data_IF_724336396231
#
_entry.id   IF_724336396231
#
_cell.length_a   1.000
_cell.length_b   1.000
_cell.length_c   1.000
_cell.angle_alpha   90.00
_cell.angle_beta   90.00
_cell.angle_gamma   90.00
#
_symmetry.space_group_name_H-M   'P 1'
#
loop_
_entity.id
_entity.type
_entity.pdbx_description
1 polymer ?
#
# COMPACT_ATOMS: atom_id res chain seq x y z
N UNK A 1 -20.85 -8.94 -20.98
CA UNK A 1 -20.30 -8.07 -21.65
C UNK A 1 -19.94 -6.86 -20.57
N UNK A 2 -18.28 -6.76 -20.34
CA UNK A 2 -17.82 -6.05 -19.45
C UNK A 2 -18.00 -4.68 -20.18
N UNK A 3 -18.56 -3.11 -20.62
CA UNK A 3 -18.21 -1.86 -21.30
C UNK A 3 -17.46 -1.39 -20.48
N UNK A 4 -16.18 -1.85 -21.48
CA UNK A 4 -14.67 -1.15 -21.02
C UNK A 4 -14.98 0.59 -21.47
N UNK A 5 -14.23 1.55 -21.13
CA UNK A 5 -14.45 2.62 -21.82
C UNK A 5 -13.33 3.07 -22.56
N UNK A 6 -13.33 3.92 -23.49
CA UNK A 6 -12.38 4.43 -24.43
C UNK A 6 -11.30 5.22 -22.89
N UNK A 7 -10.00 5.35 -23.72
CA UNK A 7 -8.74 5.84 -22.69
C UNK A 7 -9.24 7.48 -22.48
N UNK A 8 -10.04 7.96 -23.12
CA UNK A 8 -10.62 9.58 -22.84
C UNK A 8 -11.71 9.17 -21.96
N UNK A 9 -12.70 8.16 -22.23
CA UNK A 9 -13.70 8.52 -21.27
C UNK A 9 -13.43 7.92 -19.86
N UNK A 10 -12.55 6.56 -19.38
CA UNK A 10 -11.23 5.94 -18.28
C UNK A 10 -10.68 7.33 -17.91
N UNK A 11 -10.01 8.31 -18.17
CA UNK A 11 -9.54 9.44 -18.22
C UNK A 11 -10.25 10.15 -17.52
N UNK A 12 -11.60 10.62 -17.71
CA UNK A 12 -12.74 11.64 -17.40
C UNK A 12 -13.30 10.55 -15.81
N UNK A 13 -13.54 9.68 -16.12
CA UNK A 13 -13.95 8.73 -14.74
C UNK A 13 -12.84 8.61 -13.54
N UNK A 14 -11.46 8.40 -14.06
CA UNK A 14 -10.48 8.56 -13.03
C UNK A 14 -10.48 10.00 -12.33
N UNK A 15 -10.72 11.06 -13.11
CA UNK A 15 -10.44 12.63 -12.63
C UNK A 15 -11.88 12.50 -11.60
N UNK A 16 -12.94 12.33 -11.92
CA UNK A 16 -14.16 12.09 -11.05
C UNK A 16 -13.89 11.71 -9.75
N UNK A 17 -13.20 10.54 -10.04
CA UNK A 17 -13.00 9.66 -8.73
C UNK A 17 -11.93 9.98 -7.73
N UNK A 18 -10.94 11.38 -8.33
CA UNK A 18 -10.18 12.18 -7.66
C UNK A 18 -10.52 12.67 -6.87
N UNK A 19 -11.96 13.64 -7.75
CA UNK A 19 -12.05 14.95 -6.94
C UNK A 19 -13.17 14.57 -6.00
N UNK A 20 -13.04 13.39 -6.34
CA UNK A 20 -14.38 12.99 -4.82
C UNK A 20 -13.86 12.35 -3.77
N UNK A 21 -12.90 11.72 -3.98
CA UNK A 21 -11.63 10.94 -2.91
C UNK A 21 -11.17 12.17 -1.52
N UNK A 22 -11.04 11.55 -0.45
CA UNK A 22 -10.61 12.69 0.53
C UNK A 22 -9.28 14.05 0.34
N UNK A 23 -9.19 14.67 0.76
CA UNK A 23 -8.21 15.77 0.37
C UNK A 23 -6.95 14.94 1.16
N UNK A 24 -6.05 14.66 0.97
CA UNK A 24 -4.87 13.77 1.97
C UNK A 24 -4.08 15.05 2.91
N UNK A 25 -3.57 16.45 2.25
CA UNK A 25 -3.27 17.38 2.76
C UNK A 25 -4.15 17.66 4.35
N UNK A 26 -5.43 17.68 3.99
CA UNK A 26 -6.25 17.87 5.12
C UNK A 26 -6.36 16.97 5.89
N UNK A 27 -6.16 15.48 5.89
CA UNK A 27 -6.36 14.52 6.87
C UNK A 27 -5.21 13.91 7.29
N UNK A 28 -4.11 14.60 6.35
CA UNK A 28 -2.78 14.70 7.35
C UNK A 28 -2.50 15.79 8.36
N UNK A 29 -3.21 16.82 8.10
CA UNK A 29 -3.16 18.00 9.05
C UNK A 29 -3.99 17.97 10.36
N UNK A 30 -5.44 16.99 10.17
CA UNK A 30 -5.95 15.89 11.56
C UNK A 30 -5.41 15.87 12.22
N UNK A 31 -4.50 14.37 11.41
CA UNK A 31 -3.40 13.25 12.09
C UNK A 31 -2.83 14.58 13.35
N UNK A 32 -2.32 15.74 12.53
CA UNK A 32 -1.32 16.40 13.56
C UNK A 32 -1.25 17.10 13.97
N UNK A 33 -2.68 17.47 14.24
CA UNK A 33 -3.46 18.31 15.64
C UNK A 33 -3.07 17.38 16.50
N UNK A 34 -3.22 18.98 17.94
CA UNK A 34 -3.08 18.28 19.17
C UNK A 34 -4.91 17.45 19.12
N UNK A 35 -5.45 17.88 18.38
CA UNK A 35 -6.93 17.25 19.20
C UNK A 35 -7.28 16.11 17.77
N UNK A 36 -6.97 14.95 18.20
CA UNK A 36 -7.05 13.84 17.23
C UNK A 36 -9.11 13.78 16.97
N UNK A 37 -9.35 13.76 15.57
CA UNK A 37 -10.64 13.33 15.25
C UNK A 37 -11.09 11.82 15.10
N UNK A 38 -12.36 11.44 15.51
CA UNK A 38 -13.04 9.89 15.12
C UNK A 38 -13.54 10.26 13.59
N UNK A 39 -13.81 9.17 12.80
CA UNK A 39 -14.32 9.02 11.30
C UNK A 39 -16.18 9.52 11.65
N UNK A 40 -16.79 9.40 12.69
CA UNK A 40 -17.89 10.21 12.65
C UNK A 40 -17.86 11.82 12.74
N UNK A 41 -16.95 12.35 13.43
CA UNK A 41 -16.61 13.86 13.61
C UNK A 41 -15.95 14.29 11.94
N UNK A 42 -15.59 13.72 11.27
CA UNK A 42 -14.70 14.05 10.19
C UNK A 42 -15.67 13.56 8.83
N UNK A 43 -16.66 12.99 9.48
CA UNK A 43 -18.22 12.87 8.30
C UNK A 43 -18.56 14.00 8.81
N UNK A 44 -19.01 14.10 9.91
CA UNK A 44 -19.87 15.32 10.32
C UNK A 44 -19.52 16.87 10.03
N UNK A 45 -18.13 16.54 9.64
CA UNK A 45 -17.38 18.34 9.02
C UNK A 45 -17.22 18.08 7.66
N UNK A 46 -18.00 17.24 6.99
CA UNK A 46 -17.97 17.32 5.39
C UNK A 46 -15.98 17.05 4.84
N UNK A 47 -15.36 15.83 5.85
CA UNK A 47 -14.03 15.91 5.34
C UNK A 47 -13.84 14.29 4.75
N UNK A 48 -15.19 13.93 5.30
CA UNK A 48 -15.44 12.38 4.90
C UNK A 48 -16.57 12.16 4.19
N UNK A 49 -17.20 11.57 3.27
CA UNK A 49 -18.15 11.03 2.61
C UNK A 49 -19.01 10.38 3.77
N UNK A 50 -20.13 10.11 3.13
CA UNK A 50 -20.99 9.53 3.84
C UNK A 50 -20.89 7.85 3.93
N UNK A 51 -20.50 7.71 2.45
CA UNK A 51 -20.08 6.12 2.12
C UNK A 51 -18.75 5.35 3.29
N UNK A 52 -18.42 6.23 4.10
CA UNK A 52 -17.50 6.22 5.77
C UNK A 52 -17.90 5.48 6.40
N UNK A 53 -19.49 5.94 6.66
CA UNK A 53 -20.38 5.80 7.86
C UNK A 53 -20.32 4.12 8.00
N UNK A 54 -20.32 3.30 7.33
CA UNK A 54 -20.21 1.90 7.34
C UNK A 54 -18.84 1.57 8.57
N UNK A 55 -18.01 2.25 8.58
CA UNK A 55 -16.41 2.02 9.47
C UNK A 55 -17.21 2.23 11.27
N UNK A 56 -18.35 3.06 11.36
CA UNK A 56 -18.99 3.41 12.76
C UNK A 56 -19.81 2.38 13.64
N UNK A 57 -19.64 1.14 12.45
CA UNK A 57 -20.91 0.45 13.07
C UNK A 57 -19.41 -1.19 13.46
N UNK A 58 -18.40 -0.50 13.14
CA UNK A 58 -17.26 -2.11 13.77
C UNK A 58 -16.94 -2.11 15.15
N UNK A 59 -17.26 -2.88 15.64
CA UNK A 59 -17.15 -3.31 16.94
C UNK A 59 -15.26 -3.65 17.60
N UNK A 60 -14.61 -4.39 16.70
CA UNK A 60 -12.87 -4.57 17.23
C UNK A 60 -12.22 -3.56 15.95
N UNK A 61 -10.78 -3.74 16.50
CA UNK A 61 -9.79 -3.40 15.34
C UNK A 61 -9.49 -4.31 14.38
N UNK A 62 -10.14 -5.69 14.64
CA UNK A 62 -10.18 -7.10 13.57
C UNK A 62 -10.89 -6.58 12.53
N UNK A 63 -12.26 -6.55 13.04
CA UNK A 63 -13.76 -6.08 12.03
C UNK A 63 -13.29 -5.02 11.40
N UNK A 64 -12.55 -3.87 11.67
CA UNK A 64 -12.13 -2.23 10.85
C UNK A 64 -11.46 -2.78 10.13
N UNK A 65 -9.91 -3.38 10.52
CA UNK A 65 -9.15 -3.86 9.53
C UNK A 65 -9.95 -4.90 8.04
N UNK A 66 -10.35 -5.99 8.33
CA UNK A 66 -11.23 -6.89 7.95
C UNK A 66 -12.50 -5.51 6.78
N UNK A 67 -13.20 -4.59 7.13
CA UNK A 67 -14.13 -3.65 6.68
C UNK A 67 -13.29 -2.71 5.80
N UNK A 68 -12.39 -2.46 5.93
CA UNK A 68 -11.48 -1.37 5.18
C UNK A 68 -10.86 -2.24 3.98
N UNK A 69 -10.18 -3.24 4.01
CA UNK A 69 -9.61 -4.26 3.44
C UNK A 69 -10.56 -4.32 2.33
N UNK A 70 -11.78 -4.90 2.59
CA UNK A 70 -12.96 -5.47 1.57
C UNK A 70 -13.43 -4.08 0.85
N UNK A 71 -13.47 -2.83 1.59
CA UNK A 71 -13.73 -1.83 0.74
C UNK A 71 -12.88 -1.34 -0.18
N UNK A 72 -11.55 -1.18 -0.44
CA UNK A 72 -10.56 -0.59 -1.28
C UNK A 72 -10.42 -1.78 -1.97
N UNK A 73 -10.48 -2.77 -1.68
CA UNK A 73 -10.38 -3.76 -2.60
C UNK A 73 -11.63 -4.07 -3.70
N UNK A 74 -12.62 -4.08 -3.35
CA UNK A 74 -14.10 -3.54 -3.84
C UNK A 74 -14.17 -2.42 -4.88
N UNK A 75 -13.61 -1.74 -4.30
CA UNK A 75 -13.63 -0.30 -4.72
C UNK A 75 -12.37 -0.64 -6.21
N UNK A 76 -11.67 -1.36 -5.90
CA UNK A 76 -10.29 -1.42 -7.11
C UNK A 76 -10.98 -2.30 -8.23
N UNK A 77 -11.55 -3.44 -8.00
CA UNK A 77 -12.27 -4.53 -8.08
C UNK A 77 -13.09 -3.73 -9.67
N UNK A 78 -13.97 -3.28 -8.98
CA UNK A 78 -15.12 -2.15 -9.43
C UNK A 78 -14.31 -0.98 -10.83
N UNK A 79 -13.45 -0.57 -10.60
CA UNK A 79 -12.73 0.17 -10.95
C UNK A 79 -12.39 -0.54 -12.63
N UNK A 80 -11.36 -1.62 -12.77
CA UNK A 80 -11.33 -2.81 -13.17
C UNK A 80 -12.07 -2.71 -14.14
N UNK A 81 -13.72 -3.03 -14.26
CA UNK A 81 -14.32 -3.26 -15.01
C UNK A 81 -14.69 -1.87 -16.32
N UNK A 82 -13.98 -0.80 -15.56
CA UNK A 82 -14.13 0.46 -16.76
C UNK A 82 -13.16 0.72 -17.51
N UNK A 83 -12.03 0.17 -16.78
CA UNK A 83 -10.71 0.61 -17.66
C UNK A 83 -10.44 -0.55 -18.57
N UNK A 84 -9.74 0.26 -19.68
CA UNK A 84 -9.52 -0.25 -20.64
C UNK A 84 -7.73 -1.02 -20.56
N UNK A 85 -7.53 -2.06 -21.36
CA UNK A 85 -6.14 -3.08 -21.48
C UNK A 85 -5.74 -1.49 -22.34
N UNK A 86 -4.05 -1.76 -22.14
CA UNK A 86 -3.40 -2.44 -21.04
C UNK A 86 -3.63 -2.20 -19.28
N UNK A 87 -3.71 -0.81 -19.21
CA UNK A 87 -4.31 -0.34 -17.62
C UNK A 87 -5.58 -1.02 -16.54
N UNK A 88 -5.59 -1.77 -17.31
CA UNK A 88 -7.00 -3.15 -16.05
C UNK A 88 -5.23 -3.67 -15.57
N UNK A 89 -4.89 -4.38 -16.03
CA UNK A 89 -3.64 -5.80 -15.69
C UNK A 89 -2.85 -4.32 -14.63
N UNK A 90 -2.62 -3.06 -15.00
CA UNK A 90 -1.58 -2.32 -13.51
C UNK A 90 -2.33 -2.29 -12.85
N UNK A 91 -3.48 -2.59 -12.61
CA UNK A 91 -4.89 -1.98 -11.17
C UNK A 91 -4.73 -3.37 -10.92
N UNK A 92 -5.21 -4.86 -11.77
CA UNK A 92 -4.18 -5.51 -10.74
C UNK A 92 -3.65 -6.28 -10.10
N UNK A 93 -2.30 -6.14 -10.80
CA UNK A 93 -0.98 -6.04 -10.10
C UNK A 93 -0.91 -5.71 -8.61
N UNK A 94 -1.34 -3.71 -8.55
CA UNK A 94 -1.54 -3.27 -8.04
C UNK A 94 -2.67 -3.27 -6.39
N UNK A 95 -3.28 -3.70 -6.72
CA UNK A 95 -4.05 -4.40 -5.61
C UNK A 95 -3.72 -5.56 -4.89
N UNK A 96 -2.55 -6.42 -5.20
CA UNK A 96 -1.93 -6.91 -4.58
C UNK A 96 -1.47 -6.52 -3.23
N UNK A 97 -1.09 -5.21 -3.26
CA UNK A 97 -0.44 -4.46 -2.41
C UNK A 97 -1.44 -4.45 -0.79
N UNK A 98 -2.71 -4.62 -0.96
CA UNK A 98 -3.47 -4.76 0.25
C UNK A 98 -3.25 -6.34 0.68
N UNK A 99 -3.24 -7.11 0.00
CA UNK A 99 -3.07 -8.90 0.53
C UNK A 99 -1.32 -9.30 0.61
N UNK A 100 -0.49 -8.28 0.17
CA UNK A 100 0.65 -8.42 0.89
C UNK A 100 0.90 -7.45 2.16
N UNK A 101 0.09 -6.48 2.39
CA UNK A 101 0.41 -5.38 3.85
C UNK A 101 0.06 -6.63 5.03
N UNK A 102 -1.55 -7.45 4.57
CA UNK A 102 -1.95 -8.05 5.54
C UNK A 102 -1.48 -9.58 5.67
N UNK A 103 -0.32 -9.84 4.60
CA UNK A 103 0.11 -11.35 4.45
C UNK A 103 1.29 -10.70 6.06
N UNK A 104 2.15 -10.12 5.40
CA UNK A 104 3.16 -9.54 6.06
C UNK A 104 3.16 -8.92 7.65
N UNK A 105 2.39 -8.33 7.89
CA UNK A 105 1.47 -8.10 9.29
C UNK A 105 1.31 -9.21 9.79
N UNK A 106 0.93 -10.45 9.54
CA UNK A 106 0.54 -11.78 10.07
C UNK A 106 1.79 -12.16 10.35
N UNK A 107 3.04 -12.52 9.77
CA UNK A 107 3.99 -12.58 9.38
C UNK A 107 4.74 -12.23 10.77
N UNK A 108 4.91 -10.87 11.24
CA UNK A 108 5.34 -10.19 12.01
C UNK A 108 4.33 -10.03 13.46
N UNK A 109 3.46 -11.05 13.16
CA UNK A 109 2.84 -11.01 14.86
C UNK A 109 2.99 -12.12 15.32
N UNK A 110 3.25 -13.50 14.40
CA UNK A 110 4.11 -14.65 13.98
C UNK A 110 4.85 -14.84 14.91
N UNK A 111 6.52 -13.89 14.10
CA UNK A 111 7.68 -13.30 14.63
C UNK A 111 7.82 -13.46 16.36
N UNK A 112 6.44 -11.93 16.07
CA UNK A 112 6.88 -11.63 17.99
C UNK A 112 6.19 -13.00 18.74
N UNK A 113 5.19 -13.74 18.36
CA UNK A 113 5.16 -14.50 19.19
C UNK A 113 6.42 -15.61 19.25
N UNK A 114 7.23 -15.69 19.15
CA UNK A 114 8.77 -16.09 19.08
C UNK A 114 8.36 -17.75 18.48
N UNK A 115 7.67 -18.08 17.81
CA UNK A 115 7.90 -18.99 17.27
C UNK A 115 8.83 -19.21 15.63
N UNK A 116 9.26 -20.44 16.07
CA UNK A 116 10.82 -20.77 15.18
C UNK A 116 10.32 -20.61 13.70
N UNK A 117 11.24 -20.06 12.99
CA UNK A 117 11.11 -19.27 11.43
C UNK A 117 10.39 -20.50 10.66
N UNK A 118 10.54 -22.08 10.94
CA UNK A 118 10.16 -22.96 10.38
C UNK A 118 8.35 -23.10 10.40
N UNK A 119 8.02 -22.92 11.89
CA UNK A 119 6.57 -23.08 12.30
C UNK A 119 5.64 -21.85 11.38
N UNK A 120 6.69 -20.56 11.42
CA UNK A 120 5.95 -19.56 10.60
C UNK A 120 5.44 -19.55 9.31
N UNK A 121 6.59 -20.58 8.84
CA UNK A 121 6.75 -20.70 7.11
C UNK A 121 5.05 -21.95 7.27
N UNK A 122 5.47 -22.95 7.62
CA UNK A 122 3.95 -23.80 8.10
C UNK A 122 2.66 -22.98 8.59
N UNK A 123 3.30 -21.94 8.68
CA UNK A 123 1.26 -21.06 9.24
C UNK A 123 0.95 -20.39 8.22
N UNK A 124 2.17 -19.44 7.16
CA UNK A 124 1.73 -18.89 6.41
C UNK A 124 1.11 -19.24 4.89
N UNK A 125 1.74 -20.38 4.93
CA UNK A 125 1.14 -21.03 3.53
C UNK A 125 0.11 -21.48 3.64
N UNK A 126 -0.85 -22.02 4.63
CA UNK A 126 -2.35 -22.06 4.46
C UNK A 126 -2.97 -20.48 4.93
N UNK A 127 -2.65 -19.52 5.48
CA UNK A 127 -3.08 -18.48 5.36
C UNK A 127 -3.10 -17.76 3.81
N UNK A 128 -1.93 -17.66 3.18
CA UNK A 128 -1.97 -17.44 1.82
C UNK A 128 -2.94 -18.04 1.22
N UNK A 129 -2.91 -19.68 1.24
CA UNK A 129 -4.06 -20.50 0.64
C UNK A 129 -5.23 -19.98 0.70
N UNK A 130 -5.69 -19.77 2.20
CA UNK A 130 -6.94 -19.02 2.13
C UNK A 130 -6.89 -17.46 2.06
N UNK A 131 -6.13 -16.74 2.39
CA UNK A 131 -6.40 -15.95 1.32
C UNK A 131 -6.39 -16.15 -0.50
N UNK A 132 -5.77 -16.38 -0.81
CA UNK A 132 -5.87 -17.23 -2.47
C UNK A 132 -7.24 -17.84 -2.85
N UNK A 133 -7.47 -18.64 -2.21
CA UNK A 133 -9.16 -19.47 -2.21
C UNK A 133 -10.20 -19.01 -1.96
N UNK A 134 -10.48 -18.40 -0.45
CA UNK A 134 -11.74 -17.73 0.13
C UNK A 134 -12.06 -16.39 -1.28
N UNK A 135 -10.84 -15.68 -1.34
CA UNK A 135 -11.46 -14.95 -1.96
C UNK A 135 -10.86 -14.81 -3.51
N UNK A 136 -12.04 -15.06 -4.55
CA UNK A 136 -11.92 -15.53 -6.05
C UNK A 136 -11.48 -15.06 -7.16
N UNK A 137 -10.76 -13.14 -6.27
CA UNK A 137 -10.36 -12.43 -6.91
C UNK A 137 -8.46 -11.83 -7.04
N UNK A 138 -7.53 -13.40 -6.72
CA UNK A 138 -6.17 -13.22 -5.85
C UNK A 138 -5.88 -13.83 -7.13
N UNK A 139 -5.78 -13.66 -7.80
CA UNK A 139 -4.99 -15.09 -9.22
C UNK A 139 -3.67 -14.99 -9.44
N UNK A 140 -2.90 -14.24 -8.51
CA UNK A 140 -1.64 -14.18 -8.39
C UNK A 140 -0.64 -14.40 -7.37
N UNK A 141 -1.11 -14.55 -6.19
CA UNK A 141 -0.45 -15.67 -4.70
C UNK A 141 -0.13 -16.42 -4.89
N UNK A 142 -0.62 -17.06 -6.02
CA UNK A 142 0.13 -18.65 -5.79
C UNK A 142 1.61 -18.18 -6.69
N UNK A 143 2.49 -17.10 -6.97
CA UNK A 143 3.44 -16.53 -7.40
C UNK A 143 4.27 -16.55 -6.51
N UNK A 144 3.81 -15.52 -4.95
CA UNK A 144 4.75 -15.61 -3.99
C UNK A 144 4.90 -17.08 -3.00
N UNK A 145 4.23 -18.35 -3.17
CA UNK A 145 4.55 -18.95 -2.45
C UNK A 145 5.74 -19.57 -3.00
N UNK A 146 6.68 -19.01 -3.96
CA UNK A 146 8.28 -19.48 -4.18
C UNK A 146 8.83 -19.09 -3.24
N UNK A 147 8.54 -18.08 -2.21
CA UNK A 147 8.98 -17.61 -1.31
C UNK A 147 9.17 -18.12 0.02
N UNK A 148 7.99 -19.40 -0.25
CA UNK A 148 8.01 -19.99 1.26
C UNK A 148 8.81 -21.19 1.05
N UNK A 149 9.06 -21.75 -0.05
CA UNK A 149 9.68 -22.93 -0.32
C UNK A 149 11.16 -23.09 -0.08
N UNK A 150 11.80 -22.09 0.43
CA UNK A 150 13.14 -21.48 0.60
C UNK A 150 13.67 -22.50 1.64
N UNK A 151 14.92 -22.37 1.29
CA UNK A 151 16.28 -23.43 2.06
C UNK A 151 16.35 -22.99 3.79
N UNK A 152 16.87 -24.11 4.30
CA UNK A 152 17.29 -24.03 5.51
C UNK A 152 17.82 -23.15 6.09
N UNK A 153 17.56 -22.12 6.99
CA UNK A 153 18.20 -20.95 7.04
C UNK A 153 17.83 -19.59 6.97
N UNK A 154 16.15 -19.50 5.66
CA UNK A 154 15.64 -18.22 5.99
C UNK A 154 15.24 -17.68 7.15
N UNK A 155 15.42 -16.15 7.11
CA UNK A 155 15.17 -15.14 7.81
C UNK A 155 13.62 -14.89 7.48
N UNK A 156 12.39 -14.57 8.80
CA UNK A 156 11.28 -13.86 8.18
C UNK A 156 11.80 -12.63 7.40
N UNK A 157 12.26 -11.85 7.65
CA UNK A 157 13.20 -10.56 6.38
C UNK A 157 13.09 -11.02 4.99
N UNK A 158 13.74 -12.77 5.07
CA UNK A 158 14.20 -12.88 3.54
C UNK A 158 12.62 -13.19 3.01
N UNK A 159 11.89 -13.94 3.53
CA UNK A 159 10.39 -13.81 3.08
C UNK A 159 9.81 -12.71 2.42
N UNK A 160 9.42 -12.17 3.32
CA UNK A 160 9.12 -10.55 3.52
C UNK A 160 10.03 -9.84 2.15
N UNK A 161 10.96 -9.89 2.27
CA UNK A 161 12.13 -9.05 0.42
C UNK A 161 11.32 -9.83 -0.39
N UNK A 162 11.55 -11.31 -0.22
CA UNK A 162 10.83 -11.61 -1.50
C UNK A 162 9.54 -11.21 -2.04
N UNK A 163 8.73 -11.64 -1.14
CA UNK A 163 7.38 -10.94 -1.61
C UNK A 163 7.53 -9.80 -2.21
N UNK A 164 8.17 -8.69 -1.39
CA UNK A 164 8.18 -7.23 -1.70
C UNK A 164 8.75 -7.11 -3.12
N UNK A 165 9.93 -7.86 -3.71
CA UNK A 165 10.71 -7.76 -4.59
C UNK A 165 9.65 -8.43 -6.04
N UNK A 166 8.99 -9.31 -5.39
CA UNK A 166 7.33 -10.11 -6.74
C UNK A 166 6.86 -8.96 -6.82
N UNK A 167 6.09 -8.23 -6.06
CA UNK A 167 5.50 -7.40 -6.48
C UNK A 167 5.77 -5.85 -6.60
N UNK A 168 6.97 -5.70 -6.81
CA UNK A 168 7.66 -4.66 -7.39
C UNK A 168 7.46 -4.79 -8.93
N UNK A 169 8.37 -6.06 -9.17
CA UNK A 169 8.82 -6.53 -10.78
C UNK A 169 7.59 -6.84 -11.26
N UNK A 170 6.21 -7.50 -10.83
CA UNK A 170 4.59 -7.51 -11.22
C UNK A 170 4.34 -6.08 -11.92
N UNK A 171 4.44 -5.38 -10.87
CA UNK A 171 3.81 -3.50 -11.03
C UNK A 171 4.63 -3.09 -12.21
N UNK A 172 5.49 -3.05 -12.23
CA UNK A 172 6.93 -2.70 -13.03
C UNK A 172 6.80 -3.19 -14.44
N UNK A 173 6.27 -4.31 -14.55
CA UNK A 173 6.74 -4.85 -15.76
C UNK A 173 4.93 -4.58 -16.39
N UNK A 174 3.89 -4.24 -15.72
CA UNK A 174 2.60 -4.11 -16.46
C UNK A 174 2.83 -2.28 -16.62
N UNK A 175 3.57 -1.82 -16.09
CA UNK A 175 3.90 -0.38 -16.34
C UNK A 175 4.77 -0.37 -17.50
N UNK A 176 5.59 -1.00 -17.52
CA UNK A 176 6.49 -1.26 -18.85
C UNK A 176 5.51 -2.03 -20.34
N UNK A 177 4.75 -2.66 -19.98
CA UNK A 177 3.45 -3.14 -20.65
C UNK A 177 2.83 -1.76 -21.47
N UNK A 178 2.85 -0.56 -20.78
CA UNK A 178 2.28 0.25 -20.93
C UNK A 178 2.97 0.93 -21.51
N UNK A 179 4.17 1.14 -21.61
CA UNK A 179 4.96 2.12 -22.38
C UNK A 179 5.02 2.26 -23.79
N UNK A 180 4.37 1.28 -24.68
CA UNK A 180 4.23 1.54 -25.59
C UNK A 180 2.80 2.04 -26.54
N UNK A 181 2.28 2.34 -25.50
CA UNK A 181 1.45 3.65 -25.86
C UNK A 181 1.04 4.51 -25.02
N UNK A 182 1.98 5.14 -23.64
CA UNK A 182 2.61 6.45 -23.32
C UNK A 182 3.39 6.36 -22.40
N UNK A 183 3.76 7.21 -22.03
CA UNK A 183 5.24 7.94 -21.49
C UNK A 183 4.47 7.06 -19.71
N UNK A 184 5.40 6.67 -19.24
CA UNK A 184 5.01 5.68 -17.92
C UNK A 184 6.33 6.33 -16.67
N UNK A 185 7.41 7.34 -17.28
CA UNK A 185 8.43 8.13 -16.19
C UNK A 185 8.19 8.15 -15.07
N UNK A 186 7.07 9.09 -14.80
CA UNK A 186 7.13 9.59 -13.98
C UNK A 186 5.84 8.33 -12.61
N UNK A 187 4.57 7.75 -13.62
CA UNK A 187 4.46 6.42 -12.74
C UNK A 187 5.13 5.59 -11.89
N UNK A 188 6.25 4.97 -13.09
CA UNK A 188 6.82 4.13 -12.70
C UNK A 188 8.03 4.84 -11.26
N UNK A 189 8.61 5.86 -11.19
CA UNK A 189 9.41 6.75 -10.57
C UNK A 189 8.47 6.90 -9.55
N UNK A 190 7.03 7.15 -9.63
CA UNK A 190 6.31 7.24 -7.93
C UNK A 190 6.15 5.89 -7.62
N UNK A 191 6.27 5.08 -8.65
CA UNK A 191 5.21 3.67 -7.94
C UNK A 191 6.63 3.07 -7.14
N UNK A 192 7.91 3.38 -7.38
CA UNK A 192 9.38 2.48 -6.80
C UNK A 192 9.49 3.47 -5.46
N UNK A 193 9.05 5.00 -5.70
CA UNK A 193 8.98 5.67 -4.64
C UNK A 193 8.23 4.77 -3.56
N UNK A 194 6.95 5.17 -3.88
CA UNK A 194 6.13 4.25 -2.94
C UNK A 194 6.51 3.12 -2.40
N UNK A 195 6.84 2.47 -3.07
CA UNK A 195 7.06 0.78 -2.69
C UNK A 195 8.23 1.14 -2.10
N UNK A 196 9.37 1.45 -1.81
CA UNK A 196 10.50 2.12 -1.28
C UNK A 196 10.33 2.43 0.51
N UNK A 197 9.52 3.45 0.22
CA UNK A 197 8.81 4.13 1.56
C UNK A 197 8.14 3.31 2.30
N UNK A 198 7.27 2.34 1.83
CA UNK A 198 6.48 1.06 2.51
C UNK A 198 7.49 0.15 2.70
N UNK A 199 8.09 -0.31 2.11
CA UNK A 199 9.58 -1.38 2.26
C UNK A 199 10.35 -0.95 3.82
N UNK A 200 10.20 0.24 3.84
CA UNK A 200 10.84 0.67 5.17
C UNK A 200 10.46 0.14 6.47
N UNK A 201 8.57 0.41 6.44
CA UNK A 201 8.01 0.50 7.61
C UNK A 201 8.00 -1.21 7.66
N UNK A 202 8.44 -2.30 6.92
CA UNK A 202 8.41 -3.42 7.29
C UNK A 202 9.85 -3.60 8.16
N UNK A 203 11.30 -2.79 7.83
CA UNK A 203 12.34 -2.85 8.22
C UNK A 203 12.07 -2.23 9.81
N UNK A 204 11.30 -1.19 9.95
CA UNK A 204 11.16 -0.58 11.11
C UNK A 204 10.04 -1.51 11.90
N UNK A 205 9.39 -2.53 11.22
CA UNK A 205 9.07 -3.46 12.11
C UNK A 205 9.34 -4.34 13.07
N UNK A 206 10.47 -4.73 12.17
CA UNK A 206 11.48 -5.72 12.22
C UNK A 206 12.35 -5.38 13.26
N UNK A 207 13.06 -4.32 13.10
CA UNK A 207 13.25 -3.59 14.09
C UNK A 207 13.11 -3.30 15.65
N UNK A 208 11.67 -3.06 15.54
CA UNK A 208 10.81 -2.98 16.85
C UNK A 208 10.71 -4.22 17.50
N UNK A 209 10.40 -5.29 17.12
CA UNK A 209 10.50 -6.53 17.19
C UNK A 209 11.51 -7.29 18.11
N UNK A 210 12.43 -6.37 17.68
CA UNK A 210 13.96 -7.03 18.46
C UNK A 210 14.08 -8.23 17.72
N UNK A 211 13.92 -8.86 16.67
CA UNK A 211 14.45 -9.59 15.64
C UNK A 211 15.10 -9.49 15.40
N UNK A 212 16.38 -10.81 14.41
CA UNK A 212 17.47 -10.00 13.91
C UNK A 212 18.01 -9.34 12.73
N UNK A 213 17.18 -8.44 13.00
CA UNK A 213 17.50 -7.34 11.56
C UNK A 213 18.36 -6.88 11.40
N UNK A 214 19.68 -7.00 10.94
CA UNK A 214 20.43 -6.77 10.70
C UNK A 214 21.07 -6.11 9.28
N UNK A 215 19.84 -5.35 8.91
CA UNK A 215 19.72 -5.20 7.31
C UNK A 215 19.87 -3.66 7.60
N UNK A 216 21.20 -2.71 6.19
CA UNK A 216 20.88 -1.91 6.23
C UNK A 216 19.63 -1.23 5.31
N UNK A 217 19.04 -0.15 5.54
CA UNK A 217 17.82 0.41 4.63
C UNK A 217 18.40 0.16 2.63
N UNK A 218 19.96 0.86 3.05
CA UNK A 218 20.23 0.91 1.56
C UNK A 218 19.95 -0.25 1.27
N UNK A 219 20.97 -1.28 1.60
CA UNK A 219 20.98 -2.19 0.66
C UNK A 219 19.50 -3.43 0.50
N UNK A 220 18.81 -3.16 1.35
CA UNK A 220 17.53 -3.36 1.20
C UNK A 220 16.82 -3.15 -0.24
N UNK A 221 16.94 -1.64 -0.48
CA UNK A 221 16.33 -0.93 -1.19
C UNK A 221 16.79 -1.69 -2.76
N UNK A 222 18.47 -1.49 -2.52
CA UNK A 222 19.14 -1.91 -3.75
C UNK A 222 18.70 -3.16 -3.90
N UNK A 223 18.28 -4.38 -3.21
CA UNK A 223 18.06 -5.75 -3.13
C UNK A 223 16.33 -5.85 -4.28
N UNK A 224 15.88 -4.78 -4.24
CA UNK A 224 14.61 -4.64 -4.85
C UNK A 224 14.81 -4.41 -6.38
N UNK A 225 16.19 -4.33 -6.96
CA UNK A 225 16.07 -3.92 -8.35
C UNK A 225 15.65 -2.77 -8.66
N UNK A 226 15.39 -1.37 -8.07
CA UNK A 226 15.04 -0.27 -8.98
C UNK A 226 16.21 0.17 -9.09
N UNK A 227 15.70 1.32 -10.24
CA UNK A 227 16.84 2.03 -10.82
C UNK A 227 17.67 3.12 -9.83
N UNK A 228 19.03 2.77 -9.78
CA UNK A 228 19.79 3.76 -9.20
C UNK A 228 19.34 5.44 -8.86
N UNK A 229 18.94 5.94 -9.70
CA UNK A 229 18.66 7.32 -9.20
C UNK A 229 17.51 7.60 -8.15
N UNK A 230 16.57 6.48 -8.68
CA UNK A 230 15.27 6.49 -7.39
C UNK A 230 15.38 6.04 -6.31
N UNK A 231 16.53 4.88 -6.08
CA UNK A 231 17.12 4.28 -4.81
C UNK A 231 17.81 5.22 -4.17
N UNK A 232 18.60 6.26 -4.47
CA UNK A 232 19.09 7.34 -4.05
C UNK A 232 18.25 8.08 -3.35
N UNK A 233 17.40 7.95 -4.45
CA UNK A 233 15.77 9.37 -3.78
C UNK A 233 15.28 8.96 -2.43
N UNK A 234 14.95 7.71 -2.58
CA UNK A 234 14.22 6.88 -1.80
C UNK A 234 14.82 6.83 -0.23
N UNK A 235 16.10 6.20 -0.60
CA UNK A 235 17.24 6.28 0.40
C UNK A 235 17.29 7.82 1.71
N UNK A 236 17.44 8.90 0.61
CA UNK A 236 17.23 10.20 0.97
C UNK A 236 16.03 10.50 2.10
N UNK A 237 14.87 10.50 1.12
CA UNK A 237 13.89 10.45 1.81
C UNK A 237 13.75 9.63 3.44
N UNK A 238 13.88 8.13 2.77
CA UNK A 238 13.75 7.68 4.31
C UNK A 238 14.76 7.56 5.90
N UNK A 239 16.23 8.04 4.99
CA UNK A 239 16.90 8.83 6.12
C UNK A 239 16.25 9.86 7.11
N UNK A 240 15.46 10.86 5.95
CA UNK A 240 15.23 12.02 6.86
C UNK A 240 13.93 11.22 7.69
N UNK A 241 13.12 10.97 7.05
CA UNK A 241 11.93 9.98 8.11
C UNK A 241 12.35 9.44 9.09
N UNK A 242 13.32 8.71 9.37
CA UNK A 242 14.06 7.98 10.54
C UNK A 242 14.27 8.58 11.22
N UNK A 243 15.47 10.18 10.90
CA UNK A 243 15.21 10.51 12.14
C UNK A 243 14.10 11.26 12.93
N UNK A 244 12.87 11.58 12.11
CA UNK A 244 12.22 11.70 12.96
C UNK A 244 11.00 10.62 13.72
N UNK A 245 11.11 9.41 13.30
CA UNK A 245 10.53 8.60 13.88
C UNK A 245 11.03 7.59 14.60
N UNK A 246 12.58 8.08 15.34
CA UNK A 246 13.34 7.76 16.35
C UNK A 246 12.63 7.93 17.83
N UNK A 247 12.02 9.34 17.28
CA UNK A 247 11.53 10.20 18.30
C UNK A 247 9.81 9.66 18.85
N UNK A 248 9.04 9.65 17.89
CA UNK A 248 8.14 8.76 17.63
C UNK A 248 7.38 7.94 16.70
N UNK A 249 7.81 6.65 17.05
CA UNK A 249 7.22 5.65 15.62
C UNK A 249 5.43 5.73 15.45
N UNK A 250 5.04 6.28 16.11
CA UNK A 250 3.68 6.42 15.59
C UNK A 250 3.12 7.45 14.38
N UNK A 251 4.08 8.27 14.49
CA UNK A 251 3.83 8.91 13.25
C UNK A 251 4.19 8.72 12.14
N UNK A 252 5.30 7.54 11.92
CA UNK A 252 5.97 6.86 10.79
C UNK A 252 4.98 6.30 9.48
N UNK A 253 3.89 6.72 9.52
CA UNK A 253 2.78 6.81 8.07
C UNK A 253 2.73 8.34 7.73
N UNK A 254 2.77 9.04 8.37
CA UNK A 254 2.46 10.65 8.90
C UNK A 254 3.67 11.08 7.50
N UNK A 255 4.75 10.56 8.12
CA UNK A 255 6.06 11.50 7.39
C UNK A 255 6.37 10.28 6.09
N UNK A 256 5.86 9.42 6.04
CA UNK A 256 6.05 8.55 4.72
C UNK A 256 5.04 9.13 3.58
N UNK A 257 3.72 9.78 4.09
CA UNK A 257 3.45 10.29 2.91
C UNK A 257 3.63 11.55 2.77
N UNK A 258 3.84 12.26 3.81
CA UNK A 258 4.46 13.68 3.64
C UNK A 258 5.75 13.63 2.27
N UNK A 259 6.78 12.66 2.86
CA UNK A 259 7.84 12.47 1.64
C UNK A 259 7.71 12.21 0.22
N UNK A 260 6.42 11.53 -0.06
CA UNK A 260 5.53 11.30 -1.10
C UNK A 260 5.10 12.67 -1.36
N UNK A 261 3.69 12.70 -1.09
CA UNK A 261 2.81 13.67 -1.03
C UNK A 261 3.06 14.73 -2.17
N UNK A 262 4.18 15.11 -2.68
CA UNK A 262 4.61 16.23 -3.50
C UNK A 262 4.54 15.77 -4.68
N UNK A 263 5.37 14.86 -4.51
CA UNK A 263 6.06 13.98 -5.94
C UNK A 263 4.85 13.31 -6.46
N UNK A 264 3.92 12.80 -5.44
CA UNK A 264 2.34 12.15 -5.76
C UNK A 264 1.56 13.51 -6.63
N UNK A 265 1.44 14.68 -6.04
CA UNK A 265 0.30 15.78 -6.59
C UNK A 265 1.12 15.74 -8.21
N UNK A 266 2.49 15.99 -8.05
CA UNK A 266 2.83 16.13 -9.70
C UNK A 266 2.59 15.33 -10.51
N UNK A 267 2.17 14.26 -10.38
CA UNK A 267 1.30 13.38 -11.28
C UNK A 267 -0.08 13.60 -11.90
N UNK A 268 -0.68 14.72 -11.31
CA UNK A 268 -1.89 15.36 -11.13
C UNK A 268 -1.74 16.61 -12.34
N UNK A 269 -0.27 16.91 -12.56
CA UNK A 269 0.01 18.14 -13.40
C UNK A 269 0.62 17.86 -15.02
N UNK A 270 0.44 16.65 -15.25
CA UNK A 270 0.95 15.74 -16.60
C UNK A 270 -0.41 16.05 -16.88
N UNK A 271 -0.49 16.86 -18.09
CA UNK A 271 -1.49 17.18 -19.08
C UNK A 271 -1.84 15.95 -19.56
N UNK A 272 -3.48 15.19 -20.01
CA UNK A 272 -2.81 14.11 -20.97
C UNK A 272 -2.64 12.91 -20.69
N UNK A 273 -1.97 12.61 -19.44
CA UNK A 273 -1.13 11.60 -19.19
C UNK A 273 -2.32 10.35 -18.09
N UNK A 274 -3.29 9.35 -18.64
CA UNK A 274 -4.04 8.89 -18.22
C UNK A 274 -3.42 7.92 -16.87
N UNK A 275 -2.25 7.45 -17.56
CA UNK A 275 -1.69 6.20 -16.48
C UNK A 275 -0.92 7.55 -15.11
N UNK A 276 -0.95 8.46 -15.77
CA UNK A 276 -0.02 8.91 -14.23
C UNK A 276 -1.09 9.25 -13.35
N UNK A 277 -2.57 9.60 -13.53
CA UNK A 277 -3.80 9.95 -12.90
C UNK A 277 -4.25 8.69 -12.33
N UNK A 278 -4.32 7.85 -13.28
CA UNK A 278 -4.16 6.45 -12.61
C UNK A 278 -3.53 5.65 -11.59
N UNK A 279 -2.06 6.41 -11.43
CA UNK A 279 -1.10 5.66 -10.60
C UNK A 279 -1.38 6.79 -9.23
N UNK A 280 -1.83 8.20 -9.30
CA UNK A 280 -1.81 8.87 -8.51
C UNK A 280 -3.01 8.36 -7.52
N UNK A 281 -4.52 7.81 -8.61
CA UNK A 281 -5.34 7.51 -7.89
C UNK A 281 -5.52 5.84 -6.80
N UNK A 282 -4.85 5.57 -7.50
CA UNK A 282 -4.46 3.97 -6.92
C UNK A 282 -3.51 3.93 -5.46
N UNK A 283 -2.27 4.99 -5.50
CA UNK A 283 -1.76 5.25 -4.34
C UNK A 283 -2.20 6.76 -3.46
N UNK A 284 -3.15 6.91 -4.14
CA UNK A 284 -3.89 7.60 -2.96
C UNK A 284 -4.82 6.98 -2.20
N UNK A 285 -5.53 6.05 -3.38
CA UNK A 285 -6.29 4.96 -2.11
C UNK A 285 -5.55 4.35 -1.16
N UNK A 286 -4.52 3.87 -1.20
CA UNK A 286 -3.58 3.34 -0.21
C UNK A 286 -3.48 3.89 0.80
N UNK A 287 -3.05 5.03 0.50
CA UNK A 287 -2.85 5.82 1.71
C UNK A 287 -4.28 6.75 2.49
N UNK A 288 -5.32 6.72 1.77
CA UNK A 288 -6.69 7.01 2.27
C UNK A 288 -6.87 5.59 3.28
N UNK A 289 -6.84 4.56 2.80
CA UNK A 289 -7.32 3.23 3.68
C UNK A 289 -6.09 3.13 5.26
N UNK A 290 -4.86 3.79 4.85
CA UNK A 290 -4.45 3.72 6.34
C UNK A 290 -4.87 4.88 7.43
N UNK A 291 -5.46 6.08 6.67
CA UNK A 291 -5.64 7.43 7.25
C UNK A 291 -7.71 6.80 8.20
N UNK A 292 -8.21 6.53 7.48
CA UNK A 292 -9.19 6.01 7.58
C UNK A 292 -9.02 4.72 8.68
N UNK A 293 -8.40 3.73 8.88
CA UNK A 293 -7.64 3.21 10.01
C UNK A 293 -7.21 4.19 10.75
N UNK A 294 -6.67 4.67 10.72
CA UNK A 294 -6.11 5.34 12.16
C UNK A 294 -6.88 6.18 12.96
N UNK A 295 -8.23 7.14 11.79
CA UNK A 295 -8.98 7.87 12.49
C UNK A 295 -10.11 6.38 12.96
N UNK A 296 -10.52 5.82 12.41
CA UNK A 296 -11.23 4.79 13.47
C UNK A 296 -10.92 3.93 14.54
N UNK A 297 -9.45 3.80 14.33
CA UNK A 297 -8.98 3.34 15.95
C UNK A 297 -9.13 4.39 16.66
N UNK A 298 -8.34 5.11 16.63
CA UNK A 298 -9.05 6.76 17.96
C UNK A 298 -9.97 6.92 18.50
N UNK A 299 -11.20 6.07 18.11
CA UNK A 299 -12.50 5.44 19.01
C UNK A 299 -12.31 4.55 19.63
N UNK A 300 -11.06 3.64 19.95
CA UNK A 300 -10.90 2.46 21.06
C UNK A 300 -9.35 3.25 22.06
N UNK A 301 -8.77 3.71 21.41
CA UNK A 301 -7.89 4.30 22.14
C UNK A 301 -7.95 5.16 23.52
N UNK A 302 -9.43 5.64 23.62
CA UNK A 302 -9.63 6.64 24.39
C UNK A 302 -10.85 5.68 25.70
N UNK A 303 -10.83 4.40 25.16
CA UNK A 303 -11.41 3.59 26.43
C UNK A 303 -10.97 2.80 26.76
#
# INVERSE_FOLDING_TARGET
MSLKLTKEGAYGYVSVLISKSPNLALLLEIIESDSPIDIQTAISRGILGSEYSLFLQMKSIDDIDEAIYNFYKYYLENLIKYIPRPYDNFINCFIEVFDLDKVISMIFILEKQKLRSRYIISQIEPLIEYIVYSKKSIGNLPLYTVCLSANKGQTVLDVVKCFTKIYIDRVANTLHSISEVELIENSLKIFYLFSSLRSYRYILSCRMLKSTCNIEIKDFIKEMGMPTPIALLAIEKINKIYEHIKKDPTFALIHELKSIYEQLKSLLYSPYSFIDRLTYLLIHKFYESMFIRYLAMNKYSWR
#
